data_IF_131070016975
#
_entry.id   IF_131070016975
#
_cell.length_a   1.000
_cell.length_b   1.000
_cell.length_c   1.000
_cell.angle_alpha   90.00
_cell.angle_beta   90.00
_cell.angle_gamma   90.00
#
_symmetry.space_group_name_H-M   'P 1'
#
loop_
_entity.id
_entity.type
_entity.pdbx_description
1 polymer ?
#
# COMPACT_ATOMS: atom_id res chain seq x y z
N UNK A 1 -2.04 -9.96 19.70
CA UNK A 1 -2.06 -8.49 18.31
C UNK A 1 -2.76 -8.42 17.22
N UNK A 2 -3.49 -7.92 16.85
CA UNK A 2 -4.26 -8.45 15.23
C UNK A 2 -3.78 -7.21 14.38
N UNK A 3 -3.60 -7.34 13.20
CA UNK A 3 -2.85 -6.50 12.39
C UNK A 3 -4.23 -5.95 11.99
N UNK A 4 -4.48 -4.23 12.15
CA UNK A 4 -5.62 -3.26 11.86
C UNK A 4 -4.94 -2.84 10.23
N UNK A 5 -6.21 -2.22 9.63
CA UNK A 5 -6.10 -1.59 8.25
C UNK A 5 -5.47 -0.21 8.57
N UNK A 6 -5.54 0.34 9.56
CA UNK A 6 -5.17 1.56 10.08
C UNK A 6 -3.49 1.23 10.26
N UNK A 7 -2.75 -0.02 10.59
CA UNK A 7 -1.41 -0.18 11.43
C UNK A 7 -0.97 -0.21 9.75
N UNK A 8 -1.36 -1.11 8.68
CA UNK A 8 -0.98 -1.45 7.25
C UNK A 8 -0.73 -0.20 6.51
N UNK A 9 -1.76 0.71 7.02
CA UNK A 9 -1.91 1.81 6.11
C UNK A 9 -0.84 3.03 6.47
N UNK A 10 -0.74 3.03 7.66
CA UNK A 10 0.15 3.73 8.29
C UNK A 10 1.85 3.28 7.86
N UNK A 11 1.90 1.86 7.85
CA UNK A 11 3.56 1.59 7.15
C UNK A 11 3.18 1.86 5.23
N UNK A 12 2.44 1.32 4.87
CA UNK A 12 1.82 1.75 3.29
C UNK A 12 2.37 3.26 3.15
N UNK A 13 1.87 4.11 3.60
CA UNK A 13 2.52 5.62 3.37
C UNK A 13 4.05 5.76 3.67
N UNK A 14 4.65 5.38 4.64
CA UNK A 14 6.03 5.53 4.37
C UNK A 14 6.98 4.35 3.16
N UNK A 15 6.18 3.80 2.73
CA UNK A 15 6.63 3.41 1.09
C UNK A 15 6.31 4.34 0.44
N UNK A 16 7.38 4.96 -0.24
CA UNK A 16 7.50 6.02 -1.63
C UNK A 16 7.84 5.16 -2.63
N UNK A 17 7.51 5.25 -4.03
CA UNK A 17 8.24 5.25 -5.36
C UNK A 17 9.53 5.72 -5.58
N UNK A 18 10.45 4.95 -5.88
CA UNK A 18 11.92 6.06 -5.99
C UNK A 18 11.78 6.62 -6.95
N UNK A 19 11.07 6.11 -7.89
CA UNK A 19 10.99 6.78 -9.41
C UNK A 19 9.93 8.22 -9.93
N UNK A 20 8.75 7.86 -8.91
CA UNK A 20 7.99 8.98 -8.74
C UNK A 20 8.48 9.88 -7.83
N UNK A 21 9.19 9.46 -6.56
CA UNK A 21 9.12 10.34 -5.05
C UNK A 21 8.06 10.45 -4.52
N UNK A 22 6.83 9.62 -4.67
CA UNK A 22 5.25 10.09 -4.40
C UNK A 22 5.07 8.82 -3.30
N UNK A 23 4.17 8.72 -2.15
CA UNK A 23 3.61 7.59 -1.57
C UNK A 23 3.13 6.57 -2.38
N UNK A 24 3.02 5.46 -2.29
CA UNK A 24 1.84 4.18 -3.21
C UNK A 24 0.92 4.46 -3.00
N UNK A 25 0.50 4.99 -1.54
CA UNK A 25 -0.77 4.91 -1.45
C UNK A 25 -1.51 6.78 -1.72
N UNK A 26 -0.79 7.42 -2.16
CA UNK A 26 -1.09 8.75 -2.54
C UNK A 26 -1.07 8.70 -4.15
N UNK A 27 -0.31 7.79 -4.99
CA UNK A 27 -0.57 7.81 -6.34
C UNK A 27 -1.86 7.19 -6.54
N UNK A 28 -2.40 6.47 -5.49
CA UNK A 28 -3.81 5.42 -5.58
C UNK A 28 -3.58 3.94 -6.39
N UNK A 29 -2.34 3.86 -6.44
CA UNK A 29 -1.58 2.51 -6.59
C UNK A 29 -2.59 1.36 -5.75
N UNK A 30 -2.36 1.40 -4.91
CA UNK A 30 -3.38 0.35 -3.56
C UNK A 30 -4.89 0.03 -4.58
N UNK A 31 -5.16 -0.91 -5.22
CA UNK A 31 -6.12 -1.65 -5.71
C UNK A 31 -7.06 -2.23 -4.11
N UNK A 32 -6.10 -3.07 -3.60
CA UNK A 32 -6.43 -4.15 -2.66
C UNK A 32 -5.51 -4.20 -1.49
N UNK A 33 -6.24 -4.49 -0.36
CA UNK A 33 -5.73 -4.58 0.84
C UNK A 33 -6.47 -5.80 1.68
N UNK A 34 -5.97 -7.13 1.64
CA UNK A 34 -6.54 -8.47 2.70
C UNK A 34 -5.83 -8.41 3.97
N UNK A 35 -6.27 -8.54 4.89
CA UNK A 35 -5.61 -9.35 5.74
C UNK A 35 -6.24 -10.55 6.54
N UNK A 36 -5.15 -11.36 6.34
CA UNK A 36 -5.62 -13.02 6.75
C UNK A 36 -4.46 -13.07 8.25
N UNK A 37 -5.24 -12.64 9.39
CA UNK A 37 -4.93 -12.82 10.55
C UNK A 37 -3.31 -11.92 10.67
N UNK A 38 -2.42 -12.61 10.26
CA UNK A 38 -1.02 -12.23 10.64
C UNK A 38 -0.35 -11.95 9.09
N UNK A 39 -1.04 -12.36 7.93
CA UNK A 39 -0.63 -12.09 7.02
C UNK A 39 -1.50 -10.75 6.09
N UNK A 40 -0.81 -9.84 5.41
CA UNK A 40 -1.08 -8.95 4.61
C UNK A 40 -0.93 -9.12 2.94
N UNK A 41 -2.07 -9.23 2.42
CA UNK A 41 -2.05 -8.89 0.60
C UNK A 41 -2.15 -7.78 0.24
N UNK A 42 -1.42 -6.86 -0.38
CA UNK A 42 -1.20 -5.87 -1.16
C UNK A 42 -1.89 -6.07 -2.64
N UNK A 43 -2.74 -5.48 -3.33
CA UNK A 43 -2.29 -5.71 -4.37
C UNK A 43 -2.41 -4.15 -4.89
N UNK A 44 -1.27 -4.10 -6.00
CA UNK A 44 -1.07 -2.91 -6.51
C UNK A 44 -1.09 -2.76 -7.53
N UNK A 45 -1.60 -1.34 -8.58
CA UNK A 45 -1.91 -1.49 -10.11
C UNK A 45 -1.17 -0.43 -10.29
N UNK A 46 0.42 -1.36 -10.96
CA UNK A 46 0.68 -0.11 -12.04
C UNK A 46 0.33 0.61 -12.83
N UNK A 47 0.01 1.98 -12.43
CA UNK A 47 -0.43 2.89 -12.86
C UNK A 47 0.74 3.66 -13.85
N UNK A 48 1.10 3.00 -14.38
CA UNK A 48 2.29 3.73 -15.36
C UNK A 48 1.20 4.44 -16.31
N UNK A 49 1.06 5.65 -15.92
CA UNK A 49 0.72 7.06 -16.84
C UNK A 49 1.82 7.54 -17.79
N UNK A 50 1.88 6.83 -18.65
CA UNK A 50 2.99 7.66 -19.69
C UNK A 50 2.06 8.61 -20.30
#
# INVERSE_FOLDING_TARGET
MAVTKEKVLDVLKKVKDPGLNKGLVELGMIKDIEIAGSAVRVTVALTMAG
#
